data_IF_083769216076
#
_entry.id   IF_083769216076
#
_cell.length_a   1.000
_cell.length_b   1.000
_cell.length_c   1.000
_cell.angle_alpha   90.00
_cell.angle_beta   90.00
_cell.angle_gamma   90.00
#
_symmetry.space_group_name_H-M   'P 1'
#
loop_
_entity.id
_entity.type
_entity.pdbx_description
1 polymer ?
#
# COMPACT_ATOMS: atom_id res chain seq x y z
N UNK A 1 13.08 -1.09 -10.82
CA UNK A 1 11.95 -1.78 -11.14
C UNK A 1 12.01 -3.40 -11.25
N UNK A 2 12.26 -4.28 -10.67
CA UNK A 2 12.51 -5.90 -10.60
C UNK A 2 12.58 -6.70 -12.13
N UNK A 3 13.36 -7.09 -12.42
CA UNK A 3 13.15 -7.58 -14.15
C UNK A 3 11.83 -8.72 -14.33
N UNK A 4 11.39 -9.16 -13.18
CA UNK A 4 9.73 -9.80 -13.24
C UNK A 4 8.77 -8.78 -13.55
N UNK A 5 9.18 -7.78 -12.49
CA UNK A 5 7.92 -6.44 -12.77
C UNK A 5 7.86 -6.63 -14.36
N UNK A 6 8.84 -6.22 -15.40
CA UNK A 6 9.06 -5.40 -16.24
C UNK A 6 8.28 -6.43 -17.30
N UNK A 7 8.69 -7.76 -17.54
CA UNK A 7 8.02 -8.86 -18.31
C UNK A 7 6.57 -8.97 -17.89
N UNK A 8 5.85 -8.94 -16.69
CA UNK A 8 4.25 -8.96 -16.42
C UNK A 8 4.18 -7.55 -16.90
N UNK A 9 4.45 -6.60 -17.10
CA UNK A 9 4.27 -5.28 -17.28
C UNK A 9 3.93 -5.41 -19.11
N UNK A 10 5.04 -5.88 -20.02
CA UNK A 10 4.95 -6.61 -20.86
C UNK A 10 3.91 -7.36 -21.29
N UNK A 11 3.84 -8.49 -20.99
CA UNK A 11 2.93 -9.52 -21.16
C UNK A 11 1.36 -9.18 -20.82
N UNK A 12 1.05 -8.21 -19.73
CA UNK A 12 -0.11 -7.75 -19.49
C UNK A 12 -0.73 -6.60 -20.97
N UNK A 13 0.55 -6.16 -21.83
CA UNK A 13 0.09 -5.42 -23.03
C UNK A 13 0.07 -5.75 -24.02
N UNK A 14 0.48 -7.37 -24.29
CA UNK A 14 0.79 -8.14 -25.69
C UNK A 14 -0.18 -9.09 -25.80
N UNK A 15 -0.39 -10.11 -26.74
CA UNK A 15 -1.41 -11.00 -26.68
C UNK A 15 -1.97 -11.71 -25.95
N UNK A 16 -3.50 -12.20 -26.71
CA UNK A 16 -4.15 -13.05 -25.40
C UNK A 16 -3.13 -14.09 -24.31
N UNK A 17 -2.54 -14.66 -25.09
CA UNK A 17 -2.10 -15.85 -24.39
C UNK A 17 -0.86 -15.38 -23.84
N UNK A 18 -0.30 -14.42 -24.05
CA UNK A 18 0.54 -13.61 -23.14
C UNK A 18 0.37 -13.17 -21.88
N UNK A 19 -0.77 -12.40 -21.82
CA UNK A 19 -1.58 -11.53 -21.10
C UNK A 19 -2.26 -12.46 -19.88
N UNK A 20 -2.58 -13.70 -20.34
CA UNK A 20 -3.23 -14.94 -19.28
C UNK A 20 -2.01 -14.91 -18.36
N UNK A 21 -1.21 -15.73 -19.03
CA UNK A 21 0.00 -16.02 -18.42
C UNK A 21 0.60 -14.91 -17.34
N UNK A 22 0.38 -13.50 -17.49
CA UNK A 22 1.44 -12.53 -17.20
C UNK A 22 0.46 -11.97 -15.90
N UNK A 23 -0.91 -12.36 -16.29
CA UNK A 23 -2.06 -12.08 -15.44
C UNK A 23 -2.24 -12.81 -14.31
N UNK A 24 -1.89 -14.48 -14.70
CA UNK A 24 -1.34 -15.31 -13.56
C UNK A 24 -0.42 -14.91 -12.68
N UNK A 25 0.96 -14.40 -13.15
CA UNK A 25 2.06 -14.04 -12.72
C UNK A 25 2.03 -12.82 -11.67
N UNK A 26 1.18 -12.19 -12.19
CA UNK A 26 0.80 -10.88 -11.11
C UNK A 26 0.46 -11.29 -9.89
N UNK A 27 -0.53 -12.42 -10.26
CA UNK A 27 -1.85 -12.52 -9.14
C UNK A 27 -0.72 -13.61 -7.81
N UNK A 28 -0.16 -14.40 -8.49
CA UNK A 28 0.86 -15.42 -7.66
C UNK A 28 1.74 -14.25 -7.06
N UNK A 29 2.36 -13.42 -7.53
CA UNK A 29 3.91 -13.18 -7.00
C UNK A 29 3.84 -12.13 -5.63
N UNK A 30 2.56 -11.62 -5.88
CA UNK A 30 1.63 -10.85 -4.69
C UNK A 30 0.80 -11.23 -4.22
N UNK A 31 0.45 -12.21 -3.88
CA UNK A 31 -0.65 -13.08 -2.92
C UNK A 31 -0.38 -12.90 -1.45
N UNK A 32 1.00 -12.70 -1.26
CA UNK A 32 1.15 -12.41 0.03
C UNK A 32 0.45 -11.34 0.83
N UNK A 33 -0.17 -10.36 0.00
CA UNK A 33 -0.77 -9.52 0.55
C UNK A 33 -2.15 -9.47 1.35
N UNK A 34 -2.96 -10.65 0.85
CA UNK A 34 -3.98 -10.95 1.78
C UNK A 34 -3.56 -11.03 3.08
N UNK A 35 -2.63 -11.96 3.70
CA UNK A 35 -2.08 -11.86 4.88
C UNK A 35 -1.69 -10.72 5.63
N UNK A 36 -0.93 -9.96 4.78
CA UNK A 36 -0.25 -8.19 4.82
C UNK A 36 -2.02 -7.49 5.41
N UNK A 37 -2.96 -7.85 4.54
CA UNK A 37 -4.12 -7.19 4.78
C UNK A 37 -4.91 -7.67 6.17
N UNK A 38 -5.06 -8.97 6.71
CA UNK A 38 -5.48 -9.27 7.60
C UNK A 38 -4.41 -8.46 8.93
N UNK A 39 -3.53 -8.86 8.88
CA UNK A 39 -2.41 -8.01 9.79
C UNK A 39 -2.51 -6.20 10.32
N UNK A 40 -2.48 -5.88 9.26
CA UNK A 40 -2.52 -4.43 9.09
C UNK A 40 -3.69 -4.25 9.34
N UNK A 41 -4.93 -4.30 8.55
CA UNK A 41 -6.13 -3.40 8.06
C UNK A 41 -7.40 -4.34 9.46
N UNK A 42 -6.74 -5.61 10.26
CA UNK A 42 -7.84 -6.45 11.16
C UNK A 42 -8.97 -7.02 10.47
N UNK A 43 -8.95 -7.33 9.21
CA UNK A 43 -9.81 -7.64 8.58
C UNK A 43 -10.10 -9.03 8.23
N UNK A 44 -10.62 -9.80 7.94
CA UNK A 44 -10.96 -11.38 7.61
C UNK A 44 -10.56 -11.80 6.48
N UNK A 45 -9.67 -13.01 6.35
CA UNK A 45 -8.98 -13.61 5.50
C UNK A 45 -9.87 -13.67 4.17
N UNK A 46 -11.02 -13.45 4.06
CA UNK A 46 -12.12 -13.87 3.15
C UNK A 46 -12.15 -12.47 2.75
N UNK A 47 -12.00 -11.21 3.44
CA UNK A 47 -12.57 -10.15 3.15
C UNK A 47 -10.98 -9.55 2.15
N UNK A 48 -9.92 -9.91 3.23
CA UNK A 48 -8.62 -9.59 2.53
C UNK A 48 -8.55 -10.39 1.20
N UNK A 49 -8.69 -11.43 1.08
CA UNK A 49 -8.45 -12.06 -0.42
C UNK A 49 -9.41 -11.53 -1.41
N UNK A 50 -11.16 -11.08 -0.85
CA UNK A 50 -11.58 -10.45 -1.92
C UNK A 50 -11.34 -9.06 -1.82
N UNK A 51 -10.30 -8.36 -1.13
CA UNK A 51 -10.38 -6.93 -1.57
C UNK A 51 -8.47 -6.99 -2.65
N UNK A 52 -8.31 -8.31 -2.47
CA UNK A 52 -6.35 -9.02 -3.33
C UNK A 52 -7.36 -9.04 -4.91
N UNK A 53 -8.02 -9.78 -4.89
CA UNK A 53 -8.66 -10.09 -6.32
C UNK A 53 -9.61 -8.68 -6.69
N UNK A 54 -10.00 -8.21 -5.98
CA UNK A 54 -10.60 -6.80 -6.57
C UNK A 54 -9.20 -5.60 -7.17
N UNK A 55 -8.21 -6.02 -6.17
CA UNK A 55 -7.11 -4.67 -6.35
C UNK A 55 -6.11 -5.38 -7.99
N UNK A 56 -6.31 -6.83 -7.84
CA UNK A 56 -5.26 -7.20 -9.07
C UNK A 56 -6.02 -6.58 -10.28
N UNK A 57 -7.68 -7.02 -10.43
CA UNK A 57 -8.29 -6.61 -10.98
C UNK A 57 -7.97 -5.17 -12.32
N UNK A 58 -8.46 -4.41 -10.85
CA UNK A 58 -8.31 -2.97 -10.79
C UNK A 58 -6.95 -2.42 -11.31
N UNK A 59 -5.67 -3.20 -11.62
CA UNK A 59 -4.41 -3.06 -11.67
C UNK A 59 -4.34 -3.50 -13.35
N UNK A 60 -4.64 -4.44 -13.41
CA UNK A 60 -4.92 -5.12 -14.62
C UNK A 60 -5.53 -4.17 -16.17
N UNK A 61 -6.62 -3.81 -15.09
CA UNK A 61 -7.74 -2.27 -15.91
C UNK A 61 -6.01 -1.43 -15.83
N UNK A 62 -5.75 -1.01 -15.14
CA UNK A 62 -4.99 0.31 -15.61
C UNK A 62 -4.20 0.25 -16.45
N UNK A 63 -3.28 -0.84 -16.42
CA UNK A 63 -2.40 -1.56 -17.02
C UNK A 63 -2.39 -1.62 -18.19
N UNK A 64 -3.28 -2.44 -18.47
CA UNK A 64 -3.84 -2.10 -20.30
C UNK A 64 -4.19 -1.34 -20.78
N UNK A 65 -5.03 -0.36 -19.89
CA UNK A 65 -5.74 1.16 -20.72
C UNK A 65 -4.72 2.28 -20.59
N UNK A 66 -3.96 1.85 -20.20
CA UNK A 66 -2.40 2.91 -20.40
C UNK A 66 -2.89 3.90 -19.37
N UNK A 67 -3.32 4.05 -18.01
CA UNK A 67 -3.35 4.44 -16.60
C UNK A 67 -2.31 4.14 -16.07
N UNK A 68 -1.71 3.29 -16.25
CA UNK A 68 -0.41 2.88 -15.18
C UNK A 68 0.64 3.74 -16.07
N UNK A 69 1.14 4.84 -15.39
CA UNK A 69 2.64 5.73 -15.65
C UNK A 69 3.69 5.09 -15.95
N UNK A 70 4.26 4.06 -14.74
CA UNK A 70 5.09 3.61 -14.46
C UNK A 70 6.23 3.85 -13.30
N UNK A 71 5.51 5.50 -13.08
CA UNK A 71 6.72 5.82 -12.20
C UNK A 71 6.56 4.99 -10.26
N UNK A 72 6.16 4.25 -10.40
CA UNK A 72 6.04 3.20 -8.92
C UNK A 72 5.85 1.62 -9.53
N UNK A 73 7.06 1.25 -8.60
CA UNK A 73 7.18 -0.21 -8.76
C UNK A 73 5.77 -1.22 -9.42
N UNK A 74 5.42 -1.82 -10.05
CA UNK A 74 4.24 -2.76 -10.08
C UNK A 74 4.00 -3.35 -8.27
N UNK A 75 4.98 -3.80 -7.56
CA UNK A 75 4.60 -4.03 -6.49
C UNK A 75 3.56 -3.09 -5.24
N UNK A 76 4.42 -1.52 -5.72
CA UNK A 76 4.32 -0.65 -4.69
C UNK A 76 2.33 0.13 -5.39
N UNK A 77 2.17 0.20 -6.53
CA UNK A 77 1.12 0.41 -7.42
C UNK A 77 -0.09 -0.28 -6.73
N UNK A 78 0.14 -2.17 -6.84
CA UNK A 78 -1.18 -2.99 -6.24
C UNK A 78 -1.10 -3.01 -5.54
N UNK A 79 -0.23 -2.98 -4.04
CA UNK A 79 0.03 -2.19 -2.66
C UNK A 79 -1.06 -1.42 -2.00
N UNK A 80 -0.71 -0.26 -3.28
CA UNK A 80 -1.79 1.25 -3.01
C UNK A 80 -2.88 0.96 -3.16
N UNK A 81 -3.43 0.44 -4.43
CA UNK A 81 -4.72 -0.13 -4.70
C UNK A 81 -5.14 -1.16 -3.78
N UNK A 82 -5.23 -2.44 -3.68
CA UNK A 82 -5.61 -2.66 -2.40
C UNK A 82 -5.23 -2.73 -0.88
N UNK A 83 -4.59 -1.37 -0.89
CA UNK A 83 -4.97 -0.88 0.71
C UNK A 83 -5.46 0.16 0.81
N UNK A 84 -6.15 0.73 0.12
CA UNK A 84 -7.21 1.41 -0.60
C UNK A 84 -8.57 0.64 -0.06
N UNK A 85 -8.34 -0.68 -0.78
CA UNK A 85 -9.57 -1.11 -0.76
C UNK A 85 -10.03 -1.77 0.19
N UNK A 86 -9.03 -2.09 1.16
CA UNK A 86 -9.47 -2.43 2.38
C UNK A 86 -9.85 -1.63 3.67
N UNK A 87 -9.20 -0.13 3.43
CA UNK A 87 -9.36 1.06 4.25
C UNK A 87 -11.20 1.37 3.89
N UNK A 88 -11.44 0.81 2.61
CA UNK A 88 -12.79 1.72 2.32
C UNK A 88 -14.02 0.19 3.03
N UNK A 89 -13.40 -0.97 3.26
CA UNK A 89 -13.82 -1.95 3.48
C UNK A 89 -14.01 -1.44 5.13
N UNK A 90 -12.88 -1.52 5.56
CA UNK A 90 -12.88 -0.88 7.30
C UNK A 90 -13.72 -0.05 7.23
N UNK A 91 -13.68 1.20 6.69
CA UNK A 91 -14.61 2.73 7.05
C UNK A 91 -16.32 1.53 6.62
N UNK A 92 -16.72 1.41 5.72
CA UNK A 92 -17.88 0.79 5.78
C UNK A 92 -18.56 -0.10 6.83
N UNK A 93 -17.83 -0.49 6.98
CA UNK A 93 -18.40 -1.74 8.49
C UNK A 93 -17.95 -0.90 9.66
N UNK A 94 -17.36 -0.15 9.67
CA UNK A 94 -17.27 0.93 10.77
C UNK A 94 -18.86 2.06 10.62
N UNK A 95 -18.76 2.35 9.54
CA UNK A 95 -20.10 3.30 9.59
C UNK A 95 -21.52 2.37 9.67
N UNK A 96 -21.79 1.14 9.13
CA UNK A 96 -22.64 -0.38 9.87
C UNK A 96 -23.03 -0.16 10.92
N UNK A 97 -21.76 -0.63 11.67
CA UNK A 97 -21.30 -0.89 13.17
C UNK A 97 -22.32 0.17 14.11
N UNK A 98 -22.39 1.19 13.67
CA UNK A 98 -23.10 2.14 14.58
C UNK A 98 -24.28 2.40 14.38
N UNK A 99 -25.52 1.09 13.78
CA UNK A 99 -26.62 0.96 13.70
C UNK A 99 -26.80 -0.68 14.12
N UNK A 100 -25.44 -1.10 14.75
CA UNK A 100 -25.79 -2.51 15.31
C UNK A 100 -24.49 -2.67 16.28
N UNK A 101 -25.22 -2.78 17.62
CA UNK A 101 -24.30 -2.72 19.21
C UNK A 101 -23.73 -4.45 19.31
N UNK A 102 -22.44 -4.46 19.45
CA UNK A 102 -22.09 -5.92 20.42
C UNK A 102 -21.36 -6.90 19.38
N UNK A 103 -20.33 -7.35 19.93
CA UNK A 103 -19.77 -7.90 20.74
C UNK A 103 -18.23 -8.73 19.63
N UNK A 104 -17.29 -8.54 20.44
CA UNK A 104 -16.25 -10.04 21.24
C UNK A 104 -15.96 -10.43 19.56
N UNK A 105 -14.42 -10.49 20.14
CA UNK A 105 -13.50 -11.79 19.95
C UNK A 105 -12.64 -11.95 18.79
N UNK A 106 -11.37 -11.64 19.46
CA UNK A 106 -10.21 -12.36 18.76
C UNK A 106 -10.25 -13.77 19.26
N UNK A 107 -9.58 -14.57 17.93
CA UNK A 107 -8.26 -15.10 18.20
C UNK A 107 -7.27 -15.23 17.68
N UNK A 108 -6.08 -15.34 17.83
CA UNK A 108 -4.79 -15.63 17.39
C UNK A 108 -5.20 -16.81 17.02
N UNK A 109 -4.43 -17.09 15.36
CA UNK A 109 -3.82 -17.76 15.07
C UNK A 109 -2.91 -17.69 13.99
N UNK A 110 -1.64 -17.28 14.85
CA UNK A 110 -0.40 -16.99 13.13
C UNK A 110 0.09 -19.06 12.67
N UNK A 111 -0.53 -19.41 11.20
CA UNK A 111 0.61 -19.89 10.84
C UNK A 111 0.90 -19.24 9.58
N UNK A 112 2.26 -19.45 10.42
CA UNK A 112 3.49 -18.92 8.99
C UNK A 112 3.45 -20.03 7.55
N UNK A 113 2.59 -19.42 6.75
CA UNK A 113 3.19 -19.62 5.32
C UNK A 113 4.72 -19.55 4.82
N UNK A 114 5.77 -20.45 4.70
CA UNK A 114 6.92 -19.41 4.34
C UNK A 114 7.18 -19.29 3.17
N UNK A 115 7.79 -17.87 3.38
CA UNK A 115 8.20 -16.53 2.51
C UNK A 115 9.75 -17.46 1.22
N UNK A 116 8.88 -18.11 0.37
CA UNK A 116 10.25 -18.49 -0.32
C UNK A 116 10.51 -17.98 -1.36
N UNK A 117 10.26 -16.66 -1.58
CA UNK A 117 10.70 -15.48 -2.96
C UNK A 117 11.72 -14.60 -2.44
N UNK A 118 11.99 -14.32 -1.18
CA UNK A 118 13.10 -13.68 -0.75
C UNK A 118 14.41 -14.03 -0.33
N UNK A 119 15.84 -13.77 -1.24
CA UNK A 119 17.26 -14.62 0.18
C UNK A 119 17.21 -13.33 1.55
N UNK A 120 17.83 -14.34 2.16
CA UNK A 120 18.18 -13.67 3.91
C UNK A 120 18.88 -12.83 3.74
N UNK A 121 19.58 -12.41 2.64
CA UNK A 121 20.26 -11.13 2.32
C UNK A 121 19.31 -9.97 1.60
N UNK A 122 18.06 -10.28 0.65
CA UNK A 122 17.03 -9.14 0.97
C UNK A 122 16.79 -8.99 1.62
N UNK A 123 16.29 -9.45 2.67
CA UNK A 123 15.36 -9.30 3.90
C UNK A 123 16.22 -8.53 4.97
N UNK A 124 17.60 -8.72 5.15
CA UNK A 124 18.43 -7.71 5.65
C UNK A 124 18.49 -6.22 5.16
N UNK A 125 18.76 -5.96 4.07
CA UNK A 125 18.80 -4.58 3.25
C UNK A 125 17.72 -4.28 3.40
N UNK A 126 16.16 -4.84 3.34
CA UNK A 126 15.05 -4.65 3.80
C UNK A 126 14.51 -3.66 5.22
N UNK A 127 15.25 -4.88 5.82
CA UNK A 127 15.22 -4.07 7.48
C UNK A 127 16.45 -3.16 7.86
N UNK A 128 17.13 -3.64 6.96
CA UNK A 128 18.47 -2.07 6.97
C UNK A 128 18.08 -0.45 6.64
N UNK A 129 17.12 -0.86 5.65
CA UNK A 129 16.02 0.35 4.57
C UNK A 129 15.04 0.82 5.61
N UNK A 130 14.31 -0.32 6.40
CA UNK A 130 13.21 0.02 7.27
C UNK A 130 13.49 1.29 8.24
N UNK A 131 14.53 0.39 9.06
CA UNK A 131 15.63 1.36 9.97
C UNK A 131 15.61 2.56 9.90
N UNK A 132 16.52 2.86 8.51
CA UNK A 132 17.05 3.89 8.03
C UNK A 132 16.05 5.19 8.07
N UNK A 133 14.89 4.71 7.53
CA UNK A 133 13.44 5.00 7.44
C UNK A 133 12.55 5.90 8.60
N UNK A 134 12.92 4.85 9.21
CA UNK A 134 12.13 5.13 10.65
C UNK A 134 12.63 6.13 11.59
N UNK A 135 14.30 6.38 11.52
CA UNK A 135 15.51 6.98 11.77
C UNK A 135 14.89 8.62 11.25
N UNK A 136 14.65 8.70 10.33
CA UNK A 136 15.23 9.68 9.27
C UNK A 136 13.16 10.17 9.86
N UNK A 137 12.26 9.85 10.10
CA UNK A 137 11.12 10.09 10.41
C UNK A 137 10.69 10.71 11.87
N UNK A 138 11.72 10.14 12.35
CA UNK A 138 12.00 10.71 14.03
C UNK A 138 12.24 12.37 13.47
N UNK A 139 13.21 12.54 12.89
CA UNK A 139 14.14 13.24 12.56
C UNK A 139 13.60 14.64 12.12
N UNK A 140 12.35 14.61 11.09
CA UNK A 140 12.12 15.85 10.10
C UNK A 140 11.37 16.18 11.17
N UNK A 141 10.58 16.10 12.56
CA UNK A 141 10.43 17.28 12.84
C UNK A 141 8.45 16.37 13.69
N UNK A 142 8.01 16.28 14.79
CA UNK A 142 6.66 15.38 15.34
C UNK A 142 5.60 16.08 14.05
N UNK A 143 5.44 17.60 14.01
CA UNK A 143 4.51 17.71 13.00
C UNK A 143 4.11 17.02 11.53
N UNK A 144 5.25 16.88 11.19
CA UNK A 144 5.60 15.87 9.78
C UNK A 144 5.63 14.46 9.77
N UNK A 145 6.43 14.05 10.75
CA UNK A 145 5.70 13.06 11.60
C UNK A 145 4.64 11.81 11.51
N UNK A 146 3.36 12.85 12.36
CA UNK A 146 2.59 12.84 12.66
C UNK A 146 1.10 12.83 11.08
N UNK A 147 1.62 13.54 10.37
CA UNK A 147 0.89 13.15 9.34
C UNK A 147 1.43 12.69 8.21
N UNK A 148 2.08 12.62 8.18
CA UNK A 148 3.26 10.85 7.42
C UNK A 148 2.32 9.83 7.49
N UNK A 149 2.30 9.73 8.66
CA UNK A 149 1.94 8.49 9.73
C UNK A 149 0.09 8.02 9.31
N UNK A 150 -0.34 9.45 9.85
CA UNK A 150 -1.79 9.23 9.45
C UNK A 150 -2.73 9.03 7.97
N UNK A 151 -1.89 9.52 7.36
CA UNK A 151 -1.54 9.18 5.87
C UNK A 151 -1.88 7.89 5.44
N UNK A 152 -0.35 7.09 5.92
CA UNK A 152 0.04 6.06 6.08
C UNK A 152 -0.80 4.93 6.38
N UNK A 153 -1.65 5.35 7.56
CA UNK A 153 -2.71 4.73 7.98
C UNK A 153 -4.25 4.88 7.19
N UNK A 154 -4.02 5.76 5.94
CA UNK A 154 -5.01 5.84 5.29
C UNK A 154 -6.37 6.68 5.58
N UNK A 155 -6.02 7.50 6.14
CA UNK A 155 -6.64 8.93 6.74
C UNK A 155 -6.29 9.75 5.14
N UNK A 156 -7.92 10.35 4.81
CA UNK A 156 -7.96 11.43 3.87
C UNK A 156 -7.38 12.72 4.60
N UNK A 157 -7.02 13.66 3.42
CA UNK A 157 -6.60 14.67 3.35
C UNK A 157 -7.52 15.82 4.69
N UNK A 158 -8.60 15.66 4.18
CA UNK A 158 -9.91 16.04 5.07
C UNK A 158 -9.88 15.53 6.25
N UNK A 159 -9.53 13.88 6.75
CA UNK A 159 -9.86 13.63 7.97
C UNK A 159 -8.50 14.23 8.56
N UNK A 160 -7.26 14.02 7.98
CA UNK A 160 -6.04 14.81 8.53
C UNK A 160 -5.96 16.10 9.20
N UNK A 161 -6.89 16.89 8.38
CA UNK A 161 -7.16 18.21 8.30
C UNK A 161 -7.93 18.64 9.95
N UNK A 162 -8.67 17.35 10.02
CA UNK A 162 -9.84 17.32 11.07
C UNK A 162 -8.85 17.20 12.50
N UNK A 163 -7.84 16.13 12.93
CA UNK A 163 -7.27 15.32 13.80
C UNK A 163 -6.24 16.61 13.56
N UNK A 164 -5.61 16.86 12.94
CA UNK A 164 -4.11 17.79 13.28
C UNK A 164 -4.97 19.26 13.21
N UNK A 165 -5.93 19.66 13.37
CA UNK A 165 -6.34 21.17 13.26
C UNK A 165 -5.95 21.61 12.50
N UNK A 166 -5.61 21.37 10.97
CA UNK A 166 -5.57 22.22 9.94
C UNK A 166 -6.67 23.26 9.78
N UNK A 167 -6.97 24.39 8.75
CA UNK A 167 -7.66 25.32 8.13
C UNK A 167 -8.35 24.48 7.85
N UNK A 168 -8.03 23.71 6.50
CA UNK A 168 -8.58 22.97 5.53
C UNK A 168 -8.04 21.59 5.01
N UNK A 169 -8.37 21.04 3.86
CA UNK A 169 -8.02 19.52 3.51
C UNK A 169 -6.98 19.91 2.12
N UNK A 170 -6.88 20.76 2.11
CA UNK A 170 -5.88 21.70 1.04
C UNK A 170 -4.55 22.27 1.68
N UNK A 171 -4.51 23.00 3.03
CA UNK A 171 -3.87 23.06 4.03
C UNK A 171 -3.09 21.95 4.38
N UNK A 172 -3.67 20.50 4.82
CA UNK A 172 -3.35 19.54 5.07
C UNK A 172 -2.63 18.86 3.88
N UNK A 173 -2.72 18.70 2.96
CA UNK A 173 -2.66 18.23 1.49
C UNK A 173 -1.19 18.50 1.56
N UNK A 174 -1.20 19.96 1.03
CA UNK A 174 0.03 20.68 1.10
C UNK A 174 1.45 20.66 2.42
N UNK A 175 1.14 20.43 2.97
CA UNK A 175 2.17 20.38 4.50
C UNK A 175 2.50 18.73 4.49
N UNK A 176 1.33 17.88 4.07
CA UNK A 176 2.01 16.40 4.04
C UNK A 176 2.81 16.09 2.48
N UNK A 177 2.89 16.93 1.22
CA UNK A 177 3.51 16.57 0.02
C UNK A 177 5.03 17.08 0.69
N UNK A 178 5.40 18.88 1.34
CA UNK A 178 6.32 19.17 1.74
C UNK A 178 7.12 18.42 2.55
N UNK A 179 6.26 17.35 3.93
CA UNK A 179 6.92 16.60 4.62
C UNK A 179 7.50 15.45 3.93
N UNK A 180 6.58 15.15 2.87
CA UNK A 180 7.05 14.09 1.90
C UNK A 180 8.24 14.51 1.18
N UNK A 181 8.35 15.45 0.99
CA UNK A 181 9.37 16.05 0.24
C UNK A 181 10.72 16.13 0.59
N UNK A 182 10.68 16.92 2.19
CA UNK A 182 12.01 16.66 3.20
C UNK A 182 12.41 15.93 3.85
N UNK A 183 11.23 14.27 3.51
CA UNK A 183 11.81 12.72 3.91
C UNK A 183 12.56 12.13 2.82
N UNK A 184 11.64 12.58 1.64
CA UNK A 184 12.98 12.32 0.59
C UNK A 184 13.99 12.49 0.72
N UNK A 185 14.51 14.03 0.57
CA UNK A 185 15.82 14.75 0.62
C UNK A 185 16.65 13.87 1.98
N UNK A 186 16.37 13.86 2.75
CA UNK A 186 17.30 13.46 3.95
C UNK A 186 17.24 11.97 3.50
N UNK A 187 16.88 10.93 2.58
CA UNK A 187 16.97 9.67 2.51
C UNK A 187 17.68 9.75 1.46
N UNK A 188 18.03 11.19 0.33
CA UNK A 188 19.45 10.72 -0.13
C UNK A 188 18.29 10.57 -1.75
N UNK A 189 17.09 10.20 -2.05
CA UNK A 189 16.14 9.90 -2.61
C UNK A 189 15.68 11.72 -3.77
N UNK A 190 16.71 11.99 -4.76
CA UNK A 190 16.70 13.46 -5.50
C UNK A 190 15.63 12.83 -6.58
N UNK A 191 14.54 13.04 -6.71
CA UNK A 191 14.04 12.59 -7.97
C UNK A 191 14.20 14.30 -8.91
N UNK A 192 14.95 13.59 -10.10
CA UNK A 192 14.68 14.42 -11.25
C UNK A 192 13.57 15.30 -11.75
N UNK A 193 13.90 16.21 -11.34
CA UNK A 193 12.59 17.14 -11.81
C UNK A 193 12.52 16.87 -13.46
N UNK A 194 11.78 16.01 -14.27
CA UNK A 194 11.32 16.42 -15.38
C UNK A 194 10.40 17.09 -16.01
#
# INVERSE_FOLDING_TARGET
>A
MIPQDVQILEGLKAGYSERIASEKDLYLLYNYFINEGCRKYHITKDDSFSMYNDAVLAAIHNIVSGKFDGHASLKTYLFQIFSNKCIDLVRKSTTNKQQVNNSVGVPDLLEQMPDNARTVIERLIDAQKIKALKAQLEQIGEKCKEILLLFEDGLTDKEIATTLLYNNAAVAKTTRLRCLEKLRERMGVTLRKV
#
